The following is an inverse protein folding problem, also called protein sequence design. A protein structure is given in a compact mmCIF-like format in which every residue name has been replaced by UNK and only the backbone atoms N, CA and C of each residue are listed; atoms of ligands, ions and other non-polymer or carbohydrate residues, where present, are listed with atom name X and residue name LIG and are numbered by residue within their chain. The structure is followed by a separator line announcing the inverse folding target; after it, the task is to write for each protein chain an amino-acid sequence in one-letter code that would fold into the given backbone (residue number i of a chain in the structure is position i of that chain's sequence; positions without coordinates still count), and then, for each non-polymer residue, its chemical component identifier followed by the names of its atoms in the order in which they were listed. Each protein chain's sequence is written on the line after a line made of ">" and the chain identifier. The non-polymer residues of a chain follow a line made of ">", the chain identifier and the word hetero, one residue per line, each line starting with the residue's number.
data_IF_009438942430
#
_entry.id   IF_009438942430
#
_cell.length_a   1.000
_cell.length_b   1.000
_cell.length_c   1.000
_cell.angle_alpha   90.00
_cell.angle_beta   90.00
_cell.angle_gamma   90.00
#
_symmetry.space_group_name_H-M   'P 1'
#
loop_
_entity.id
_entity.type
_entity.pdbx_description
1 polymer ?
#
# COMPACT_ATOMS: atom_id res chain seq x y z
N UNK A 1 3.60 -2.60 -18.95
CA UNK A 1 5.08 -3.42 -18.12
C UNK A 1 4.81 -4.82 -18.79
N UNK A 2 5.87 -5.62 -18.64
CA UNK A 2 5.70 -7.53 -18.75
C UNK A 2 6.24 -7.94 -17.23
N UNK A 3 5.30 -8.54 -16.59
CA UNK A 3 5.49 -9.26 -15.24
C UNK A 3 5.65 -10.76 -15.85
N UNK A 4 5.97 -11.34 -14.76
CA UNK A 4 5.86 -13.02 -14.43
C UNK A 4 5.07 -12.93 -14.00
N UNK A 5 4.82 -12.12 -12.34
CA UNK A 5 3.98 -12.82 -11.61
C UNK A 5 2.82 -11.90 -10.92
N UNK A 6 2.49 -10.55 -11.81
CA UNK A 6 1.56 -9.72 -11.84
C UNK A 6 1.02 -9.24 -13.13
N UNK A 7 -0.58 -8.89 -13.23
CA UNK A 7 -0.37 -8.16 -14.41
C UNK A 7 -1.28 -6.67 -13.79
N UNK A 8 -1.40 -5.83 -14.48
CA UNK A 8 -1.96 -4.41 -14.68
C UNK A 8 -2.56 -3.93 -15.96
N UNK A 9 -4.23 -3.86 -15.35
CA UNK A 9 -4.77 -2.89 -16.43
C UNK A 9 -5.41 -1.43 -15.99
N UNK A 10 -5.14 -0.41 -17.03
CA UNK A 10 -5.40 0.57 -17.11
C UNK A 10 -6.93 0.63 -17.45
N UNK A 11 -7.83 1.55 -17.05
CA UNK A 11 -9.04 1.91 -17.25
C UNK A 11 -9.07 3.52 -18.08
N UNK A 12 -9.99 3.93 -18.71
CA UNK A 12 -9.98 5.36 -19.58
C UNK A 12 -10.28 6.41 -18.19
N UNK A 13 -10.77 6.19 -17.13
CA UNK A 13 -10.24 7.00 -15.88
C UNK A 13 -8.83 7.26 -14.72
N UNK A 14 -8.02 6.07 -15.60
CA UNK A 14 -6.54 6.08 -15.17
C UNK A 14 -6.76 5.37 -13.90
N UNK A 15 -7.51 4.61 -13.43
CA UNK A 15 -7.48 3.58 -12.31
C UNK A 15 -7.00 2.42 -12.76
N UNK A 16 -5.83 1.80 -12.36
CA UNK A 16 -4.90 0.62 -12.34
C UNK A 16 -5.60 -0.69 -11.49
N UNK A 17 -5.76 -1.75 -12.34
CA UNK A 17 -5.86 -2.70 -11.35
C UNK A 17 -4.84 -3.76 -11.37
N UNK A 18 -4.00 -3.66 -10.66
CA UNK A 18 -2.73 -4.91 -10.18
C UNK A 18 -3.54 -6.22 -9.55
N UNK A 19 -3.22 -7.39 -10.22
CA UNK A 19 -3.50 -8.43 -10.26
C UNK A 19 -2.06 -9.23 -9.61
N UNK A 20 -1.92 -9.85 -8.45
CA UNK A 20 -1.54 -10.90 -8.42
C UNK A 20 -1.63 -11.93 -9.05
N UNK A 21 -0.72 -12.68 -9.76
CA UNK A 21 -0.80 -13.80 -10.62
C UNK A 21 -0.24 -14.77 -11.08
N UNK A 22 -0.36 -15.51 -9.24
CA UNK A 22 0.31 -16.34 -9.13
C UNK A 22 -0.78 -17.85 -8.69
N UNK A 23 -2.03 -17.90 -8.93
CA UNK A 23 -2.86 -18.60 -8.92
C UNK A 23 -2.69 -19.73 -8.33
N UNK A 24 -2.41 -20.60 -8.89
CA UNK A 24 -2.03 -21.97 -8.51
C UNK A 24 -1.19 -22.41 -7.27
N UNK A 25 -0.34 -21.17 -7.11
CA UNK A 25 0.42 -20.85 -5.68
C UNK A 25 -0.36 -19.83 -4.43
N UNK A 26 -1.70 -20.09 -4.74
CA UNK A 26 -2.87 -18.96 -4.23
C UNK A 26 -1.83 -17.54 -4.03
N UNK A 27 -1.51 -17.11 -5.04
CA UNK A 27 -0.66 -15.79 -5.37
C UNK A 27 0.44 -16.05 -3.81
N UNK A 28 0.98 -16.55 -3.65
CA UNK A 28 1.97 -16.80 -2.64
C UNK A 28 2.94 -15.92 -2.92
N UNK A 29 4.06 -14.98 -2.34
CA UNK A 29 5.00 -14.26 -2.11
C UNK A 29 6.23 -14.79 -2.57
N UNK A 30 7.09 -14.82 -4.12
CA UNK A 30 8.18 -15.74 -4.15
C UNK A 30 8.96 -14.09 -4.12
N UNK A 31 10.61 -13.88 -4.00
CA UNK A 31 11.48 -13.06 -4.61
C UNK A 31 11.22 -12.88 -5.68
N UNK A 32 10.56 -13.35 -6.79
CA UNK A 32 10.18 -12.50 -8.50
C UNK A 32 8.82 -11.80 -7.58
N UNK A 33 7.85 -12.17 -7.35
CA UNK A 33 6.82 -11.13 -7.04
C UNK A 33 7.15 -9.90 -6.19
N UNK A 34 8.05 -10.52 -4.78
CA UNK A 34 8.88 -8.99 -4.40
C UNK A 34 9.34 -7.76 -5.28
N UNK A 35 10.28 -8.07 -6.03
CA UNK A 35 10.79 -7.39 -6.94
C UNK A 35 9.72 -6.66 -8.27
N UNK A 36 9.24 -7.60 -8.48
CA UNK A 36 7.88 -6.89 -9.28
C UNK A 36 7.41 -6.19 -8.96
N UNK A 37 7.08 -5.81 -7.69
CA UNK A 37 6.06 -5.21 -6.63
C UNK A 37 6.65 -3.89 -6.78
N UNK A 38 7.75 -4.38 -5.91
CA UNK A 38 8.70 -2.92 -5.46
C UNK A 38 8.46 -2.06 -6.79
N UNK A 39 9.30 -2.75 -8.07
CA UNK A 39 9.53 -2.02 -9.30
C UNK A 39 7.92 -1.29 -9.53
N UNK A 40 7.02 -2.06 -9.40
CA UNK A 40 5.85 -1.54 -9.98
C UNK A 40 5.61 -0.06 -8.79
N UNK A 41 5.68 -0.41 -7.64
CA UNK A 41 5.18 0.85 -7.08
C UNK A 41 6.20 1.73 -6.94
N UNK A 42 7.53 1.54 -6.97
CA UNK A 42 8.41 3.07 -6.78
C UNK A 42 8.35 3.28 -8.71
N UNK A 43 8.75 2.70 -9.28
CA UNK A 43 8.79 3.54 -10.80
C UNK A 43 7.54 3.28 -11.47
N UNK A 44 7.08 2.11 -11.82
CA UNK A 44 5.72 2.13 -12.98
C UNK A 44 4.63 2.42 -12.80
N UNK A 45 3.82 2.62 -11.08
CA UNK A 45 2.96 3.51 -10.40
C UNK A 45 3.13 5.01 -11.21
N UNK A 46 3.77 5.33 -10.77
CA UNK A 46 4.86 7.20 -11.40
C UNK A 46 4.03 7.54 -12.39
N UNK A 47 3.53 6.86 -13.34
CA UNK A 47 3.37 7.42 -14.91
C UNK A 47 2.05 8.04 -14.86
N UNK A 48 2.17 9.25 -15.41
CA UNK A 48 0.39 10.14 -14.92
C UNK A 48 -0.65 9.68 -15.27
N UNK A 49 -0.13 8.40 -16.56
CA UNK A 49 -1.91 7.68 -17.03
C UNK A 49 -2.36 6.74 -15.61
N UNK A 50 -1.70 6.79 -14.69
CA UNK A 50 -2.13 5.73 -12.98
C UNK A 50 -2.41 6.96 -12.66
N UNK A 51 -3.79 6.82 -11.84
CA UNK A 51 -4.10 7.89 -10.90
C UNK A 51 -4.68 7.48 -10.18
N UNK A 52 -5.31 5.84 -10.02
CA UNK A 52 -5.30 5.53 -8.34
C UNK A 52 -5.40 3.87 -8.84
N UNK A 53 -5.08 3.51 -7.95
CA UNK A 53 -4.36 1.39 -7.57
C UNK A 53 -5.38 0.73 -6.97
N UNK A 54 -5.66 0.03 -7.58
CA UNK A 54 -6.63 -1.24 -6.99
C UNK A 54 -5.78 -2.19 -6.87
N UNK A 55 -5.06 -3.37 -5.80
CA UNK A 55 -4.59 -4.59 -5.88
C UNK A 55 -5.45 -5.50 -5.71
N UNK A 56 -5.57 -6.53 -6.21
CA UNK A 56 -6.12 -7.61 -5.64
C UNK A 56 -5.57 -9.26 -6.46
N UNK A 57 -6.03 -10.09 -5.52
CA UNK A 57 -5.31 -11.36 -6.69
C UNK A 57 -5.93 -12.26 -7.43
N UNK A 58 -5.27 -12.74 -8.13
CA UNK A 58 -5.96 -13.82 -9.28
C UNK A 58 -6.36 -15.26 -8.50
N UNK A 59 -7.67 -15.70 -9.19
CA UNK A 59 -8.48 -16.75 -8.77
C UNK A 59 -9.06 -16.46 -6.86
N UNK A 60 -8.65 -17.34 -6.34
CA UNK A 60 -9.44 -17.94 -4.84
C UNK A 60 -8.88 -17.04 -3.94
N UNK A 61 -7.65 -16.51 -4.15
CA UNK A 61 -6.68 -15.64 -3.34
C UNK A 61 -6.75 -14.39 -3.50
N UNK A 62 -6.17 -13.35 -2.10
CA UNK A 62 -5.80 -12.52 -2.48
C UNK A 62 -4.06 -12.96 -2.39
N UNK A 63 -3.43 -13.61 -1.70
CA UNK A 63 -2.26 -13.71 -1.29
C UNK A 63 -2.02 -14.63 0.03
N UNK A 64 -1.56 -16.27 -0.42
CA UNK A 64 -1.08 -16.81 0.94
C UNK A 64 -0.09 -16.59 1.85
N UNK A 65 0.35 -15.31 1.77
CA UNK A 65 2.08 -15.42 2.38
C UNK A 65 3.28 -15.69 1.74
N UNK A 66 4.37 -16.04 2.27
CA UNK A 66 5.76 -15.85 1.44
C UNK A 66 5.37 -17.47 1.34
N UNK A 67 6.09 -17.46 -0.06
CA UNK A 67 5.50 -18.95 -0.55
C UNK A 67 7.86 -19.68 -0.10
N UNK A 68 6.92 -20.65 0.86
CA UNK A 68 7.54 -21.48 1.80
C UNK A 68 8.45 -22.83 0.69
N UNK A 69 7.99 -23.13 -0.40
CA UNK A 69 8.77 -24.14 -1.36
C UNK A 69 10.19 -23.74 -1.75
N UNK A 70 10.94 -22.76 -1.44
CA UNK A 70 11.99 -22.62 -2.46
C UNK A 70 13.08 -23.21 -0.83
N UNK A 71 14.29 -23.62 -1.30
CA UNK A 71 14.96 -24.52 -0.49
C UNK A 71 16.03 -22.95 0.05
N UNK A 72 16.72 -23.34 1.44
CA UNK A 72 17.50 -22.12 2.08
C UNK A 72 16.18 -21.16 3.18
N UNK A 73 17.26 -20.11 3.05
CA UNK A 73 16.44 -19.12 3.65
C UNK A 73 15.29 -17.73 2.66
N UNK A 74 13.99 -18.92 2.51
CA UNK A 74 12.71 -18.42 1.98
C UNK A 74 12.39 -17.20 1.65
N UNK A 75 13.16 -16.11 2.67
CA UNK A 75 13.06 -14.88 2.95
C UNK A 75 14.02 -13.97 2.04
N UNK A 76 14.71 -14.48 1.30
CA UNK A 76 16.15 -13.38 0.59
C UNK A 76 17.16 -13.22 1.58
N UNK A 77 17.23 -14.13 2.69
CA UNK A 77 18.69 -13.04 3.77
C UNK A 77 19.81 -14.05 3.82
N UNK A 78 20.82 -13.07 3.73
CA UNK A 78 22.07 -13.51 4.09
C UNK A 78 22.75 -13.90 5.23
N UNK A 79 22.32 -14.92 5.52
CA UNK A 79 22.22 -15.72 6.52
C UNK A 79 24.14 -15.75 7.03
N UNK A 80 24.98 -15.15 6.15
CA UNK A 80 26.58 -14.67 6.82
C UNK A 80 26.97 -13.37 7.41
N UNK A 81 25.81 -12.58 7.32
CA UNK A 81 25.52 -11.57 7.85
C UNK A 81 25.65 -11.19 9.27
N UNK A 82 25.84 -10.37 10.19
CA UNK A 82 25.57 -10.46 11.70
C UNK A 82 25.14 -8.72 11.67
N UNK A 83 24.79 -7.77 11.34
CA UNK A 83 24.73 -6.18 10.90
C UNK A 83 24.59 -5.54 12.58
N UNK A 84 25.39 -4.81 13.40
CA UNK A 84 24.94 -3.72 14.28
C UNK A 84 23.72 -2.94 13.64
N UNK A 85 22.99 -2.70 14.77
CA UNK A 85 21.78 -1.38 14.11
C UNK A 85 22.53 0.51 13.17
N UNK A 86 23.69 0.01 14.15
CA UNK A 86 24.24 1.29 13.52
C UNK A 86 25.00 1.14 11.89
N UNK A 87 25.37 0.00 11.66
CA UNK A 87 26.26 -0.72 10.50
C UNK A 87 25.34 -0.83 9.52
N UNK A 88 23.60 -1.33 9.72
CA UNK A 88 22.72 -1.11 9.10
C UNK A 88 22.19 0.30 8.67
N UNK A 89 21.89 0.74 9.65
CA UNK A 89 21.21 2.41 9.60
C UNK A 89 22.38 2.94 8.63
N UNK A 90 23.83 3.04 8.54
CA UNK A 90 24.95 3.58 7.86
C UNK A 90 25.00 3.35 6.35
N UNK A 91 24.29 1.89 5.54
CA UNK A 91 24.46 1.30 4.85
C UNK A 91 23.07 0.68 4.35
N UNK A 92 22.08 1.33 4.90
CA UNK A 92 20.62 0.35 4.73
C UNK A 92 20.48 0.36 3.22
N UNK A 93 20.59 0.69 2.51
CA UNK A 93 20.12 0.75 0.80
C UNK A 93 21.67 0.16 -0.06
N UNK A 94 22.62 -0.05 0.34
CA UNK A 94 23.45 -0.47 -0.39
C UNK A 94 24.00 -2.23 -0.17
N UNK A 95 24.74 -2.39 -0.62
CA UNK A 95 25.19 -4.03 -0.94
C UNK A 95 25.87 -4.00 0.35
N UNK A 96 26.05 -5.37 1.06
CA UNK A 96 25.31 -6.52 0.80
C UNK A 96 23.62 -6.25 1.56
N UNK A 97 23.47 -4.85 2.41
CA UNK A 97 22.35 -5.15 2.95
C UNK A 97 20.77 -4.76 2.26
N UNK A 98 21.01 -4.48 1.18
CA UNK A 98 19.94 -4.05 0.33
C UNK A 98 19.11 -5.37 0.06
N UNK A 99 19.76 -6.06 -0.28
CA UNK A 99 19.11 -7.40 -0.97
C UNK A 99 19.63 -8.68 0.32
N UNK A 100 20.33 -8.64 1.15
CA UNK A 100 20.84 -9.67 2.39
C UNK A 100 19.94 -9.29 3.74
N UNK A 101 20.11 -8.10 3.96
CA UNK A 101 19.50 -7.97 5.51
C UNK A 101 17.97 -7.26 5.61
N UNK A 102 17.45 -6.28 4.66
CA UNK A 102 16.32 -5.49 4.54
C UNK A 102 15.36 -6.38 4.06
N UNK A 103 13.98 -6.80 4.72
CA UNK A 103 12.63 -7.29 4.60
C UNK A 103 11.89 -6.93 3.33
N UNK A 104 12.01 -8.27 2.47
CA UNK A 104 11.44 -8.16 1.10
C UNK A 104 10.15 -7.36 1.39
N UNK A 105 9.34 -7.69 2.04
CA UNK A 105 7.86 -7.27 2.17
C UNK A 105 7.99 -5.90 3.17
N UNK A 106 8.88 -5.39 3.43
CA UNK A 106 9.30 -3.93 3.92
C UNK A 106 9.73 -3.15 2.60
N UNK A 107 10.35 -3.34 1.51
CA UNK A 107 10.39 -2.75 0.44
C UNK A 107 9.80 -2.45 -0.18
N UNK A 108 8.70 -3.62 -0.41
CA UNK A 108 7.45 -3.47 -1.09
C UNK A 108 6.42 -2.25 -0.55
N UNK A 109 6.26 -2.84 0.94
CA UNK A 109 5.50 -1.46 2.17
C UNK A 109 5.94 -0.06 2.03
N UNK A 110 6.82 0.10 1.75
CA UNK A 110 7.58 1.38 1.73
C UNK A 110 7.73 2.21 0.40
N UNK A 111 7.28 1.33 -0.87
CA UNK A 111 7.46 1.65 -1.72
C UNK A 111 5.95 2.20 -2.46
N UNK A 112 5.05 1.33 -1.77
CA UNK A 112 3.64 1.57 -1.97
C UNK A 112 3.30 2.98 -0.58
N UNK A 113 3.96 3.02 0.63
CA UNK A 113 3.35 4.29 0.96
C UNK A 113 4.35 5.32 0.79
N UNK A 114 5.46 5.46 -0.28
CA UNK A 114 5.93 6.26 -0.93
C UNK A 114 5.27 6.79 -1.96
N UNK A 115 4.26 6.18 -2.59
CA UNK A 115 3.50 6.56 -3.67
C UNK A 115 2.62 7.34 -3.36
N UNK A 116 2.33 8.94 -3.93
CA UNK A 116 1.77 10.06 -3.84
C UNK A 116 0.37 9.61 -4.69
N UNK A 117 -0.72 8.52 -4.88
CA UNK A 117 -1.32 8.39 -5.39
C UNK A 117 -2.30 7.03 -4.41
N UNK A 118 -3.90 7.39 -4.49
CA UNK A 118 -4.37 6.60 -3.73
C UNK A 118 -4.23 4.58 -4.63
N UNK A 119 -4.26 3.79 -2.99
CA UNK A 119 -4.04 2.45 -3.29
C UNK A 119 -5.26 2.06 -2.15
N UNK A 120 -6.01 1.33 -2.88
CA UNK A 120 -6.84 -0.03 -2.50
C UNK A 120 -6.66 -1.62 -2.43
N UNK A 121 -6.69 -1.82 -1.37
CA UNK A 121 -6.79 -3.68 -1.29
C UNK A 121 -7.67 -4.05 -1.73
N UNK A 122 -8.36 -4.64 -2.52
CA UNK A 122 -9.55 -5.70 -2.60
C UNK A 122 -9.19 -7.05 -2.63
N UNK A 123 -9.40 -7.26 -1.04
CA UNK A 123 -9.24 -8.59 -0.41
C UNK A 123 -9.83 -9.88 -1.18
N UNK A 124 -9.95 -10.24 -1.78
CA UNK A 124 -10.91 -11.53 -2.91
C UNK A 124 -10.87 -12.63 -1.88
N UNK A 125 -9.76 -12.93 -1.36
CA UNK A 125 -9.78 -14.28 -0.43
C UNK A 125 -8.83 -14.55 0.99
N UNK A 126 -8.15 -15.24 0.64
CA UNK A 126 -7.29 -15.33 1.69
C UNK A 126 -5.85 -14.75 1.52
N UNK A 127 -5.44 -14.22 2.60
CA UNK A 127 -4.79 -12.91 2.79
C UNK A 127 -3.96 -12.95 3.92
N UNK A 128 -2.77 -13.92 4.17
CA UNK A 128 -1.83 -14.47 5.34
C UNK A 128 -0.34 -13.79 5.28
N UNK A 129 0.24 -13.78 6.00
CA UNK A 129 1.69 -13.18 6.52
C UNK A 129 1.94 -12.01 5.58
N UNK A 130 3.17 -11.77 4.65
CA UNK A 130 3.23 -10.90 3.64
C UNK A 130 1.93 -10.41 3.35
N UNK A 131 0.95 -11.49 2.10
CA UNK A 131 -0.14 -11.14 1.83
C UNK A 131 -1.32 -10.38 2.46
N UNK A 132 -1.24 -10.15 3.77
CA UNK A 132 -2.35 -9.27 4.92
C UNK A 132 -1.04 -7.97 4.99
N UNK A 133 -0.16 -8.19 5.66
CA UNK A 133 0.68 -7.11 6.03
C UNK A 133 0.88 -6.18 4.53
N UNK A 134 1.54 -6.51 3.70
CA UNK A 134 1.48 -5.46 2.06
C UNK A 134 0.06 -4.55 2.47
N UNK A 135 -0.78 -4.96 3.02
CA UNK A 135 -2.55 -4.28 2.09
C UNK A 135 -2.30 -2.91 3.08
N UNK A 136 -1.35 -3.56 4.59
CA UNK A 136 -1.40 -2.34 5.80
C UNK A 136 -1.18 -0.85 5.46
N UNK A 137 0.06 -0.95 4.12
CA UNK A 137 0.75 0.47 3.75
C UNK A 137 -0.64 1.21 2.20
N UNK A 138 -1.45 0.29 2.12
CA UNK A 138 -2.61 0.26 1.21
C UNK A 138 -3.40 1.73 1.71
N UNK A 139 -3.77 2.73 1.45
CA UNK A 139 -4.76 3.46 1.62
C UNK A 139 -5.90 3.06 2.68
N UNK A 140 -6.88 2.21 1.48
CA UNK A 140 -8.22 1.66 2.24
C UNK A 140 -7.84 0.10 2.03
N UNK A 141 -8.72 -0.78 2.90
CA UNK A 141 -8.82 -2.19 2.49
C UNK A 141 -10.33 -2.32 2.33
N UNK A 142 -10.46 -3.63 1.50
CA UNK A 142 -11.96 -3.59 1.16
C UNK A 142 -12.04 -5.23 1.21
N UNK A 143 -12.62 -6.09 2.03
CA UNK A 143 -12.64 -7.74 1.57
C UNK A 143 -14.02 -8.44 0.97
N UNK A 144 -13.75 -9.37 0.54
CA UNK A 144 -14.63 -10.28 0.19
C UNK A 144 -15.15 -10.98 1.39
N UNK A 145 -16.51 -11.66 1.67
CA UNK A 145 -16.97 -12.57 2.39
C UNK A 145 -16.32 -13.57 2.72
N UNK A 146 -15.73 -14.18 1.70
CA UNK A 146 -14.89 -14.96 1.23
C UNK A 146 -13.32 -14.53 2.16
N UNK A 147 -13.21 -13.84 2.42
CA UNK A 147 -11.59 -13.15 3.05
C UNK A 147 -11.32 -14.43 4.21
N UNK A 148 -10.23 -14.27 4.36
CA UNK A 148 -9.70 -14.76 5.37
C UNK A 148 -7.90 -14.15 5.56
N UNK A 149 -7.99 -13.39 6.82
CA UNK A 149 -6.85 -12.45 7.30
C UNK A 149 -6.26 -13.19 8.39
N UNK A 150 -5.21 -13.23 7.99
CA UNK A 150 -4.19 -13.72 9.17
C UNK A 150 -2.40 -13.47 9.29
N UNK A 151 -2.19 -12.74 10.68
CA UNK A 151 -0.96 -12.42 11.22
C UNK A 151 -0.09 -13.80 11.80
N UNK A 152 0.31 -13.90 11.18
CA UNK A 152 0.67 -15.78 11.80
C UNK A 152 2.20 -15.67 11.90
N UNK A 153 2.84 -14.57 12.63
CA UNK A 153 4.61 -14.28 13.02
C UNK A 153 5.12 -15.16 14.04
N UNK A 154 3.96 -15.68 15.66
CA UNK A 154 4.28 -16.62 16.10
C UNK A 154 4.29 -17.98 15.78
N UNK A 155 3.77 -18.32 14.51
CA UNK A 155 3.33 -19.75 14.13
C UNK A 155 5.17 -20.38 13.57
N UNK A 156 5.18 -18.78 12.70
CA UNK A 156 6.63 -19.29 11.89
C UNK A 156 8.03 -18.94 12.79
N UNK A 157 7.93 -18.76 13.94
CA UNK A 157 8.70 -18.25 14.89
C UNK A 157 9.30 -17.06 14.23
N UNK A 158 9.15 -15.71 13.42
CA UNK A 158 9.08 -14.75 12.97
C UNK A 158 8.08 -13.37 13.56
N UNK A 159 9.06 -12.21 13.62
CA UNK A 159 7.98 -10.93 13.88
C UNK A 159 7.97 -10.63 12.72
N UNK A 160 6.95 -9.26 13.52
CA UNK A 160 6.04 -8.76 12.25
C UNK A 160 7.15 -8.06 11.16
N UNK A 161 6.78 -8.32 10.49
CA UNK A 161 7.55 -8.02 8.94
C UNK A 161 6.38 -7.09 8.18
N UNK A 162 6.99 -6.42 6.79
CA UNK A 162 6.34 -5.35 5.94
C UNK A 162 6.13 -4.14 6.47
N UNK A 163 6.88 -4.17 7.77
CA UNK A 163 6.24 -2.53 9.13
C UNK A 163 5.10 -2.82 9.62
N UNK A 164 4.76 -3.73 9.62
CA UNK A 164 3.44 -3.85 10.04
C UNK A 164 3.17 -3.89 11.49
N UNK A 165 4.59 -4.02 12.09
CA UNK A 165 4.49 -3.47 13.40
C UNK A 165 4.57 -1.91 13.50
N UNK A 166 4.49 -1.06 12.71
CA UNK A 166 4.20 0.34 12.51
C UNK A 166 2.97 0.82 11.99
N UNK A 167 2.09 -0.40 11.30
CA UNK A 167 0.88 0.57 10.48
C UNK A 167 0.04 -0.52 11.08
N UNK A 168 0.12 -1.66 11.44
CA UNK A 168 -1.39 -2.01 12.29
C UNK A 168 -1.67 -1.81 13.31
N UNK A 169 -1.07 -1.23 14.11
CA UNK A 169 -1.44 -0.81 15.28
C UNK A 169 -2.31 0.88 14.75
N UNK A 170 -1.72 1.45 14.33
CA UNK A 170 -2.53 2.66 14.08
C UNK A 170 -3.51 2.56 12.87
N UNK A 171 -3.73 1.34 12.69
CA UNK A 171 -4.77 0.69 12.07
C UNK A 171 -6.52 0.43 13.14
N UNK A 172 -6.23 -0.30 13.86
CA UNK A 172 -7.02 -1.33 14.38
C UNK A 172 -6.47 -1.05 16.36
N UNK A 173 -5.26 -0.36 16.07
CA UNK A 173 -5.04 0.18 17.65
C UNK A 173 -4.31 -0.94 18.40
N UNK A 174 -3.72 -0.48 19.34
CA UNK A 174 -2.15 -1.49 20.00
C UNK A 174 -3.29 -3.01 20.46
N UNK A 175 -4.21 -2.68 21.05
CA UNK A 175 -4.69 -3.70 21.70
C UNK A 175 -4.76 -4.83 20.94
N UNK A 176 -5.85 -4.38 20.28
CA UNK A 176 -6.15 -5.90 18.71
C UNK A 176 -5.01 -6.10 18.29
N UNK A 177 -3.60 -5.17 17.72
CA UNK A 177 -2.96 -5.31 17.17
C UNK A 177 -2.33 -6.72 17.88
N UNK A 178 -1.55 -6.23 18.83
CA UNK A 178 -1.12 -7.59 20.17
C UNK A 178 -2.05 -8.78 19.82
N UNK A 179 -3.30 -8.65 20.02
CA UNK A 179 -4.20 -9.92 20.59
C UNK A 179 -4.35 -11.03 19.28
N UNK A 180 -4.50 -9.59 17.67
CA UNK A 180 -4.46 -10.67 16.37
C UNK A 180 -3.19 -11.48 16.05
N UNK A 181 -1.90 -10.46 16.76
CA UNK A 181 -0.36 -10.96 16.53
C UNK A 181 -0.24 -12.39 17.21
N UNK A 182 -0.59 -12.27 18.96
CA UNK A 182 -0.35 -13.10 19.83
C UNK A 182 -1.05 -14.39 19.40
N UNK A 183 -2.65 -14.32 18.99
CA UNK A 183 -3.15 -15.71 18.72
C UNK A 183 -2.72 -16.15 17.68
N UNK A 184 -2.39 -15.24 16.76
CA UNK A 184 -1.97 -15.98 15.05
C UNK A 184 -3.60 -16.56 14.48
N UNK A 185 -4.39 -16.28 14.86
CA UNK A 185 -5.82 -16.82 14.38
C UNK A 185 -5.83 -15.83 13.01
N UNK A 186 -6.59 -17.12 12.53
CA UNK A 186 -7.26 -16.62 10.81
C UNK A 186 -8.95 -15.94 11.11
N UNK A 187 -8.91 -14.22 10.77
CA UNK A 187 -9.87 -13.78 11.05
C UNK A 187 -10.59 -13.82 9.80
N UNK A 188 -12.17 -13.88 10.14
CA UNK A 188 -12.94 -13.19 8.85
C UNK A 188 -12.98 -12.18 8.56
N UNK A 189 -13.86 -12.10 7.70
CA UNK A 189 -14.13 -10.58 6.70
C UNK A 189 -14.76 -9.49 7.56
N UNK A 190 -15.99 -10.43 8.40
CA UNK A 190 -16.59 -9.74 9.53
C UNK A 190 -15.67 -9.30 10.39
N UNK A 191 -14.52 -10.02 11.34
CA UNK A 191 -13.68 -9.53 12.31
C UNK A 191 -13.03 -8.86 11.90
N UNK A 192 -12.31 -8.63 10.72
CA UNK A 192 -11.31 -7.50 9.77
C UNK A 192 -12.06 -6.23 9.99
N UNK A 193 -13.84 -6.13 9.72
CA UNK A 193 -14.33 -5.10 9.66
C UNK A 193 -14.82 -4.33 11.15
N UNK A 194 -15.04 -5.47 12.07
CA UNK A 194 -15.20 -4.93 13.63
C UNK A 194 -14.04 -4.82 13.98
N UNK A 195 -12.67 -4.95 13.81
CA UNK A 195 -11.76 -4.54 14.21
C UNK A 195 -10.89 -3.29 13.45
N UNK A 196 -11.74 -2.90 12.45
CA UNK A 196 -11.80 -1.56 11.60
C UNK A 196 -10.36 -1.78 10.93
N UNK A 197 -10.10 -3.15 10.50
CA UNK A 197 -8.60 -3.31 9.24
C UNK A 197 -9.27 -3.13 7.81
N UNK A 198 -10.54 -3.45 7.77
CA UNK A 198 -11.04 -3.33 6.50
C UNK A 198 -12.14 -2.39 6.61
N UNK A 199 -12.89 -1.71 5.72
CA UNK A 199 -13.83 -0.33 5.50
C UNK A 199 -14.86 -1.33 4.89
N UNK A 200 -14.97 -2.30 4.37
CA UNK A 200 -16.47 -3.00 3.95
C UNK A 200 -15.89 -4.06 3.65
N UNK A 201 -17.25 -4.84 3.54
CA UNK A 201 -16.95 -6.51 2.89
C UNK A 201 -18.28 -6.25 1.96
N UNK A 202 -17.82 -7.48 1.00
CA UNK A 202 -18.70 -7.27 -0.51
C UNK A 202 -18.64 -8.99 -0.54
N UNK A 203 -19.65 -8.89 -1.26
CA UNK A 203 -19.98 -10.40 -2.55
C UNK A 203 -18.57 -10.79 -3.30
N UNK A 204 -17.84 -11.63 -3.46
CA UNK A 204 -17.27 -12.19 -4.09
C UNK A 204 -16.43 -11.61 -5.47
N UNK A 205 -18.07 -11.53 -5.97
CA UNK A 205 -18.28 -11.04 -7.40
C UNK A 205 -17.98 -9.38 -7.34
N UNK A 206 -18.60 -7.99 -6.48
CA UNK A 206 -19.01 -7.41 -6.42
C UNK A 206 -17.46 -6.59 -6.10
N UNK A 207 -16.55 -7.09 -5.67
CA UNK A 207 -15.43 -6.34 -4.57
C UNK A 207 -14.79 -5.78 -5.20
N UNK A 208 -14.15 -5.92 -6.75
CA UNK A 208 -13.35 -5.22 -7.36
C UNK A 208 -13.81 -4.22 -8.37
N UNK A 209 -14.68 -4.47 -8.76
CA UNK A 209 -16.37 -3.57 -9.26
C UNK A 209 -16.24 -2.36 -7.98
N UNK A 210 -16.02 -2.40 -6.84
CA UNK A 210 -16.74 -1.67 -5.63
C UNK A 210 -15.39 -1.07 -5.54
N UNK A 211 -14.39 -1.94 -5.65
CA UNK A 211 -13.20 -0.94 -5.04
C UNK A 211 -12.83 0.05 -6.12
N UNK A 212 -12.66 -0.47 -7.61
CA UNK A 212 -12.59 0.50 -8.93
C UNK A 212 -13.60 1.61 -8.95
N UNK A 213 -14.38 1.78 -8.24
CA UNK A 213 -15.72 2.58 -8.28
C UNK A 213 -15.06 3.67 -7.23
N UNK A 214 -14.84 2.99 -5.96
CA UNK A 214 -14.60 4.14 -5.34
C UNK A 214 -12.93 4.60 -5.24
N UNK A 215 -12.11 3.92 -5.93
CA UNK A 215 -10.57 4.74 -6.86
C UNK A 215 -11.31 5.86 -7.48
N UNK A 216 -12.34 5.83 -8.50
CA UNK A 216 -12.53 6.87 -9.42
C UNK A 216 -13.10 8.22 -8.54
N UNK A 217 -14.13 7.55 -7.63
CA UNK A 217 -14.56 8.85 -7.02
C UNK A 217 -13.18 9.59 -6.15
N UNK A 218 -12.24 9.18 -5.99
CA UNK A 218 -10.81 10.08 -5.52
C UNK A 218 -10.07 10.85 -6.77
N UNK A 219 -10.10 10.27 -8.17
CA UNK A 219 -9.44 10.99 -8.67
C UNK A 219 -10.23 11.77 -9.57
N UNK A 220 -11.20 10.95 -10.28
CA UNK A 220 -12.35 11.98 -11.40
C UNK A 220 -12.84 13.33 -10.48
N UNK A 221 -12.33 14.50 -11.63
CA UNK A 221 -12.67 15.79 -11.42
C UNK A 221 -11.78 15.74 -10.14
N UNK A 222 -10.59 15.89 -9.70
CA UNK A 222 -9.83 16.00 -8.77
C UNK A 222 -8.40 16.25 -8.98
N UNK A 223 -7.52 17.09 -8.37
CA UNK A 223 -6.07 17.97 -8.81
C UNK A 223 -5.43 16.49 -7.94
N UNK A 224 -4.49 15.90 -8.71
CA UNK A 224 -3.91 14.56 -8.22
C UNK A 224 -2.64 15.17 -7.36
N UNK A 225 -2.23 16.94 -7.77
CA UNK A 225 -0.91 17.26 -7.07
C UNK A 225 -1.38 17.49 -5.50
N UNK A 226 -3.19 18.19 -5.77
CA UNK A 226 -3.36 18.29 -4.37
C UNK A 226 -3.78 16.92 -3.39
N UNK A 227 -4.28 15.83 -4.01
CA UNK A 227 -4.40 14.54 -3.36
C UNK A 227 -2.94 13.73 -2.80
N UNK A 228 -2.18 13.84 -3.70
CA UNK A 228 -1.07 13.17 -3.40
C UNK A 228 -0.30 14.05 -1.98
N UNK A 229 -0.15 15.54 -2.07
CA UNK A 229 0.37 16.32 -1.36
C UNK A 229 -0.77 16.30 -0.06
N UNK A 230 -1.64 15.93 0.07
CA UNK A 230 -2.84 15.13 1.14
C UNK A 230 -2.26 14.06 1.80
N UNK A 231 -2.10 13.32 1.20
CA UNK A 231 -1.61 11.47 1.71
C UNK A 231 -0.05 11.72 2.41
N UNK A 232 0.81 12.49 1.80
CA UNK A 232 1.59 12.98 2.31
C UNK A 232 1.88 13.77 3.86
N UNK A 233 0.64 14.64 3.81
CA UNK A 233 0.76 15.64 4.82
C UNK A 233 0.30 14.64 6.33
N UNK A 234 -0.63 13.48 5.52
CA UNK A 234 -2.05 12.81 6.92
C UNK A 234 -0.70 12.10 7.66
N UNK A 235 0.29 11.71 6.70
CA UNK A 235 1.07 10.19 6.90
C UNK A 235 2.49 11.06 8.23
N UNK A 236 2.99 12.33 7.42
CA UNK A 236 3.78 12.71 8.05
C UNK A 236 3.31 13.89 8.80
N UNK A 237 2.81 14.13 9.32
CA UNK A 237 1.73 15.23 10.18
C UNK A 237 1.52 14.64 11.34
N UNK A 238 0.48 13.26 11.24
CA UNK A 238 0.45 12.34 12.83
C UNK A 238 1.34 12.16 13.60
N UNK A 239 2.81 12.23 12.90
CA UNK A 239 3.81 12.15 13.66
C UNK A 239 4.68 12.97 14.05
N UNK A 240 4.49 14.24 13.76
CA UNK A 240 4.90 15.02 14.69
C UNK A 240 4.99 15.87 15.66
N UNK A 241 6.28 15.77 16.47
CA UNK A 241 6.61 16.74 17.77
C UNK A 241 5.82 17.67 18.05
N UNK A 242 5.05 18.30 17.93
CA UNK A 242 4.56 19.80 17.87
C UNK A 242 3.99 20.32 16.41
N UNK A 243 2.43 21.11 17.05
CA UNK A 243 1.09 21.92 15.81
C UNK A 243 2.21 22.18 14.50
N UNK A 244 3.55 23.46 15.40
CA UNK A 244 4.21 24.10 14.16
C UNK A 244 4.68 23.72 13.04
N UNK A 245 5.39 22.38 13.53
CA UNK A 245 6.19 21.24 12.53
C UNK A 245 5.08 21.00 11.58
N UNK A 246 3.96 20.58 11.97
CA UNK A 246 2.98 20.16 10.72
C UNK A 246 2.66 21.71 9.88
N UNK A 247 2.14 22.92 10.48
CA UNK A 247 1.74 23.97 10.02
C UNK A 247 2.88 24.56 9.06
N UNK A 248 3.85 24.17 9.24
CA UNK A 248 5.08 24.85 8.31
C UNK A 248 4.68 24.25 6.76
N UNK A 249 4.90 22.65 6.68
CA UNK A 249 4.47 21.56 5.80
C UNK A 249 2.89 22.25 5.47
N UNK A 250 1.87 22.41 5.99
CA UNK A 250 0.77 22.62 4.90
C UNK A 250 0.55 24.08 4.92
N UNK A 251 1.84 24.70 5.01
CA UNK A 251 1.68 26.49 4.73
C UNK A 251 1.90 26.22 3.36
N UNK A 252 3.24 25.22 3.25
CA UNK A 252 3.99 25.57 1.43
C UNK A 252 3.35 24.58 0.77
N UNK A 253 2.34 23.55 1.11
CA UNK A 253 1.79 22.70 0.56
C UNK A 253 0.44 23.35 0.15
N UNK A 254 -0.28 24.74 0.52
CA UNK A 254 -1.71 25.11 0.46
C UNK A 254 -0.83 25.92 -0.28
N UNK A 255 0.17 26.99 -0.31
CA UNK A 255 0.76 28.03 -1.28
C UNK A 255 0.62 27.56 -2.65
N UNK A 256 1.66 26.20 -2.84
CA UNK A 256 1.75 25.48 -4.30
C UNK A 256 0.35 24.79 -4.47
N UNK A 257 -0.32 24.37 -3.83
CA UNK A 257 -1.71 24.23 -4.41
C UNK A 257 -2.40 25.34 -4.78
N UNK A 258 -2.52 26.40 -4.12
CA UNK A 258 -3.60 27.07 -4.40
C UNK A 258 -3.41 27.75 -5.48
N UNK A 259 -1.77 28.25 -5.68
CA UNK A 259 -1.42 28.76 -6.90
C UNK A 259 -1.36 28.43 -8.32
N UNK A 260 -1.80 26.99 -7.91
CA UNK A 260 -1.62 26.12 -9.03
C UNK A 260 -3.22 25.81 -9.16
N UNK A 261 -3.81 24.07 -9.37
CA UNK A 261 -4.96 24.06 -9.71
C UNK A 261 -5.77 24.30 -8.43
N UNK A 262 -5.44 24.98 -7.47
CA UNK A 262 -6.62 25.72 -6.64
C UNK A 262 -7.10 26.91 -7.64
N UNK A 263 -6.44 27.84 -8.32
CA UNK A 263 -7.07 29.10 -9.04
C UNK A 263 -8.34 28.26 -10.04
N UNK A 264 -8.26 26.97 -10.64
CA UNK A 264 -9.00 26.52 -11.29
C UNK A 264 -10.32 26.00 -10.88
N UNK A 265 -10.26 25.05 -9.67
CA UNK A 265 -11.52 24.70 -8.72
C UNK A 265 -11.53 25.97 -8.34
N UNK A 266 -11.10 27.29 -7.65
CA UNK A 266 -12.24 28.26 -7.24
C UNK A 266 -13.08 28.94 -8.62
N UNK A 267 -12.35 29.08 -9.74
CA UNK A 267 -12.72 29.31 -10.96
C UNK A 267 -14.20 28.38 -10.92
N UNK A 268 -13.86 27.65 -11.72
CA UNK A 268 -14.78 26.33 -11.81
C UNK A 268 -16.03 25.93 -10.81
N UNK A 269 -15.82 26.45 -9.73
CA UNK A 269 -16.51 26.32 -8.34
C UNK A 269 -17.97 27.65 -8.21
N UNK A 270 -16.94 28.90 -8.54
CA UNK A 270 -18.04 29.83 -9.13
C UNK A 270 -18.75 30.53 -10.02
N UNK A 271 -18.20 29.22 -11.11
CA UNK A 271 -18.71 29.25 -12.61
C UNK A 271 -20.01 28.47 -12.76
N UNK A 272 -20.05 27.65 -11.57
CA UNK A 272 -20.96 25.66 -11.91
C UNK A 272 -20.55 25.66 -12.81
N UNK A 273 -19.06 24.61 -13.16
CA UNK A 273 -19.20 23.93 -14.00
C UNK A 273 -18.25 23.04 -13.24
N UNK A 274 -17.67 21.65 -14.50
CA UNK A 274 -16.54 20.82 -13.70
C UNK A 274 -15.27 21.41 -13.49
N UNK A 275 -14.13 21.69 -13.10
CA UNK A 275 -13.04 21.90 -13.11
C UNK A 275 -11.84 20.87 -13.74
N UNK A 276 -11.43 21.78 -14.55
CA UNK A 276 -9.99 21.14 -15.47
C UNK A 276 -8.44 21.41 -14.75
N UNK A 277 -8.42 20.44 -13.80
CA UNK A 277 -6.71 20.20 -13.35
C UNK A 277 -6.01 19.72 -13.99
N UNK A 278 -4.71 20.88 -14.46
CA UNK A 278 -3.94 20.36 -15.55
C UNK A 278 -2.80 19.75 -14.48
N UNK A 279 -2.64 19.77 -13.01
CA UNK A 279 -1.26 19.35 -12.11
C UNK A 279 -1.25 17.98 -12.72
N UNK A 280 0.26 17.66 -12.88
CA UNK A 280 0.64 15.79 -12.68
C UNK A 280 1.11 15.30 -11.07
N UNK A 281 1.13 14.05 -11.45
CA UNK A 281 1.53 13.61 -10.02
C UNK A 281 3.04 13.15 -10.15
N UNK A 282 3.37 13.44 -11.14
CA UNK A 282 4.96 13.45 -10.88
C UNK A 282 5.36 14.72 -10.85
N UNK A 283 4.53 15.55 -10.90
CA UNK A 283 5.24 17.47 -10.69
C UNK A 283 4.70 17.88 -9.16
N UNK A 284 4.77 17.17 -8.34
CA UNK A 284 4.86 16.78 -6.98
C UNK A 284 5.88 17.37 -6.41
N UNK A 285 5.55 19.22 -6.06
CA UNK A 285 6.69 19.78 -5.25
C UNK A 285 7.12 19.28 -4.15
N UNK A 286 8.52 19.25 -4.00
CA UNK A 286 9.23 19.23 -2.63
C UNK A 286 8.49 19.30 -1.46
N UNK A 287 8.25 18.96 -0.78
CA UNK A 287 7.76 19.73 0.55
C UNK A 287 8.08 18.43 1.86
N UNK A 288 9.60 18.93 2.37
CA UNK A 288 9.68 17.99 3.15
C UNK A 288 9.31 18.37 4.93
#
# INVERSE_FOLDING_TARGET
>A
MTYETLSCEIDDDGVATLTLSRPDALNAFDLTMARELEQFFAVDAHDDAIRAIVVTGEGRAFCAGMDLSAEGNVFGLDESLSPTPEEFRASYDQAPYDDGIRDTGGKVTLAIHALPKPVIAAINGPAVGIGATMTLAMDIRMASEKARIGFVFGRLGIVPEACSSWFLPRIVGIQQALEWVYSAEILTAEQALAGRLVRSVHAPDELVAAAQELARTFVVDRSLVALGLAKRLIHRNGAAAHPLEAHLTDSLAMYWTSVGDGKEGVAAFREKRAPRFTGRASELPAIE
#
